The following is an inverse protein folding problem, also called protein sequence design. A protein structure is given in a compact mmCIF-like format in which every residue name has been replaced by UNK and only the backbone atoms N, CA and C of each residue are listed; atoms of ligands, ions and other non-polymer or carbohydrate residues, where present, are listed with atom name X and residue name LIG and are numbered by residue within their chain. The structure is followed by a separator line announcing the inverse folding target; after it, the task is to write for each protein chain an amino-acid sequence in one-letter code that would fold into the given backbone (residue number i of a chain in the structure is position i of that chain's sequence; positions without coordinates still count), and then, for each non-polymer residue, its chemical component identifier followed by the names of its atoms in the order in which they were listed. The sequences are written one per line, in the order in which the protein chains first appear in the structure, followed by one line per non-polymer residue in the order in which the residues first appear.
data_IF_157313905856
#
_entry.id   IF_157313905856
#
_cell.length_a   1.000
_cell.length_b   1.000
_cell.length_c   1.000
_cell.angle_alpha   90.00
_cell.angle_beta   90.00
_cell.angle_gamma   90.00
#
_symmetry.space_group_name_H-M   'P 1'
#
loop_
_entity.id
_entity.type
_entity.pdbx_description
1 polymer ?
#
# COMPACT_ATOMS: atom_id res chain seq x y z
N UNK A 1 -2.49 -13.39 -16.52
CA UNK A 1 -2.74 -12.25 -15.57
C UNK A 1 -2.44 -11.03 -16.00
N UNK A 2 -3.59 -9.79 -16.06
CA UNK A 2 -2.66 -8.61 -16.70
C UNK A 2 -1.54 -7.91 -15.41
N UNK A 3 -0.57 -7.53 -16.17
CA UNK A 3 0.67 -7.19 -15.80
C UNK A 3 0.00 -5.76 -14.79
N UNK A 4 -0.60 -5.27 -14.48
CA UNK A 4 -0.95 -4.24 -13.75
C UNK A 4 -1.51 -4.56 -12.75
N UNK A 5 -2.40 -5.84 -12.54
CA UNK A 5 -3.43 -6.41 -11.60
C UNK A 5 -1.95 -7.09 -10.35
N UNK A 6 -0.92 -7.63 -11.00
CA UNK A 6 0.14 -8.27 -10.20
C UNK A 6 1.37 -7.22 -9.48
N UNK A 7 1.58 -6.02 -10.70
CA UNK A 7 2.07 -4.75 -9.57
C UNK A 7 1.45 -3.80 -8.77
N UNK A 8 -0.14 -4.36 -8.71
CA UNK A 8 -0.98 -3.56 -7.36
C UNK A 8 -1.10 -4.67 -6.43
N UNK A 9 -1.06 -5.71 -6.43
CA UNK A 9 -0.80 -6.83 -5.19
C UNK A 9 0.75 -6.67 -4.58
N UNK A 10 1.77 -6.51 -5.57
CA UNK A 10 3.15 -6.54 -5.17
C UNK A 10 3.33 -5.35 -4.25
N UNK A 11 2.67 -3.69 -4.40
CA UNK A 11 2.37 -2.98 -4.11
C UNK A 11 1.90 -2.79 -2.12
N UNK A 12 0.54 -3.69 -2.51
CA UNK A 12 -0.03 -4.12 -1.04
C UNK A 12 0.45 -4.81 -0.34
N UNK A 13 1.23 -5.67 -0.76
CA UNK A 13 1.88 -6.65 0.19
C UNK A 13 3.29 -5.73 0.74
N UNK A 14 3.65 -5.00 0.25
CA UNK A 14 5.13 -4.15 0.32
C UNK A 14 4.62 -3.42 1.59
N UNK A 15 3.37 -2.41 1.69
CA UNK A 15 2.28 -1.06 2.73
C UNK A 15 2.13 -2.49 3.69
N UNK A 16 1.34 -3.69 3.58
CA UNK A 16 1.17 -4.59 4.28
C UNK A 16 2.67 -4.98 5.37
N UNK A 17 3.66 -5.34 4.55
CA UNK A 17 4.69 -5.49 5.73
C UNK A 17 5.26 -4.32 6.65
N UNK A 18 5.23 -3.13 5.83
CA UNK A 18 5.31 -1.60 6.51
C UNK A 18 4.76 -0.70 7.75
N UNK A 19 3.37 -1.69 7.32
CA UNK A 19 2.56 -1.50 8.39
C UNK A 19 2.43 -1.83 9.67
N UNK A 20 3.20 -2.95 9.46
CA UNK A 20 3.76 -4.15 10.75
C UNK A 20 4.73 -3.79 11.90
N UNK A 21 5.50 -2.41 10.85
CA UNK A 21 6.63 -1.31 11.76
C UNK A 21 6.59 -0.57 12.40
N UNK A 22 7.70 -0.29 13.36
CA UNK A 22 7.20 0.57 14.44
C UNK A 22 6.92 1.85 13.37
N UNK A 23 5.98 2.59 13.12
CA UNK A 23 5.68 3.48 12.30
C UNK A 23 5.14 4.33 13.18
N UNK A 24 5.87 6.06 13.23
CA UNK A 24 5.18 6.88 13.32
C UNK A 24 3.66 7.39 12.99
N UNK A 25 2.86 8.30 13.18
CA UNK A 25 1.36 8.27 12.58
C UNK A 25 1.36 9.19 11.70
N UNK A 26 2.07 10.07 11.17
CA UNK A 26 2.57 10.66 9.74
C UNK A 26 2.81 9.71 8.33
N UNK A 27 4.05 8.74 8.83
CA UNK A 27 4.07 7.52 7.90
C UNK A 27 2.35 6.62 7.81
N UNK A 28 1.74 6.40 8.82
CA UNK A 28 0.47 5.64 8.70
C UNK A 28 -0.55 6.17 8.18
N UNK A 29 -0.71 7.55 8.26
CA UNK A 29 -1.10 8.19 6.96
C UNK A 29 -1.32 7.95 5.55
N UNK A 30 0.38 8.39 5.28
CA UNK A 30 0.46 8.69 4.06
C UNK A 30 0.50 6.71 3.30
N UNK A 31 0.71 5.78 4.06
CA UNK A 31 0.27 4.47 3.70
C UNK A 31 -1.09 4.48 3.11
N UNK A 32 -2.10 4.92 4.41
CA UNK A 32 -3.49 5.08 4.04
C UNK A 32 -4.23 5.69 2.83
N UNK A 33 -3.53 6.72 2.58
CA UNK A 33 -3.80 7.52 1.56
C UNK A 33 -3.07 6.37 0.39
N UNK A 34 -2.21 6.16 0.17
CA UNK A 34 -1.78 5.32 -0.93
C UNK A 34 -2.78 4.32 -1.46
N UNK A 35 -3.32 3.31 -0.34
CA UNK A 35 -4.08 2.52 -0.87
C UNK A 35 -5.33 2.80 -1.26
N UNK A 36 -5.50 3.86 -0.91
CA UNK A 36 -7.09 4.30 -1.11
C UNK A 36 -6.82 4.61 -2.48
N UNK A 37 -5.74 5.78 -3.00
CA UNK A 37 -5.45 5.81 -4.51
C UNK A 37 -5.61 5.13 -4.95
N UNK A 38 -4.97 3.55 -5.03
CA UNK A 38 -5.02 2.15 -5.66
C UNK A 38 -6.01 1.55 -5.53
N UNK A 39 -6.57 1.94 -4.78
CA UNK A 39 -8.24 1.02 -4.21
C UNK A 39 -9.19 1.60 -5.78
N UNK A 40 -8.89 3.23 -5.76
CA UNK A 40 -9.39 3.81 -6.56
C UNK A 40 -9.58 3.73 -7.92
N UNK A 41 -8.22 3.00 -8.59
CA UNK A 41 -7.70 3.05 -10.32
C UNK A 41 -7.59 1.69 -10.56
#
# INVERSE_FOLDING_TARGET
MNKKEELLKDHLKELGQISKSSLNENQKELIKLNLEILKNN
#
